data_IF_776753830060
#
_entry.id   IF_776753830060
#
_cell.length_a   1.000
_cell.length_b   1.000
_cell.length_c   1.000
_cell.angle_alpha   90.00
_cell.angle_beta   90.00
_cell.angle_gamma   90.00
#
_symmetry.space_group_name_H-M   'P 1'
#
loop_
_entity.id
_entity.type
_entity.pdbx_description
1 polymer ?
#
# COMPACT_ATOMS: atom_id res chain seq x y z
N UNK A 1 14.83 61.08 -33.84
CA UNK A 1 14.91 60.65 -32.95
C UNK A 1 14.11 59.19 -33.15
N UNK A 2 15.09 58.43 -33.30
CA UNK A 2 14.84 56.32 -32.62
C UNK A 2 15.85 56.32 -32.12
N UNK A 3 16.19 56.28 -30.54
CA UNK A 3 17.49 55.58 -29.82
C UNK A 3 16.69 53.92 -29.88
N UNK A 4 17.73 53.13 -29.97
CA UNK A 4 17.74 51.78 -29.90
C UNK A 4 18.11 51.30 -28.07
N UNK A 5 16.97 50.38 -27.92
CA UNK A 5 17.25 49.78 -27.08
C UNK A 5 17.73 48.81 -26.91
N UNK A 6 18.84 48.77 -26.42
CA UNK A 6 19.69 47.38 -26.14
C UNK A 6 19.20 46.52 -24.88
N UNK A 7 18.38 45.12 -25.70
CA UNK A 7 18.46 44.57 -24.40
C UNK A 7 19.47 43.68 -24.02
N UNK A 8 20.24 44.29 -22.82
CA UNK A 8 21.11 43.33 -22.27
C UNK A 8 20.63 42.21 -21.46
N UNK A 9 20.71 41.41 -22.27
CA UNK A 9 20.29 40.19 -21.69
C UNK A 9 21.21 39.23 -21.16
N UNK A 10 21.09 39.20 -19.20
CA UNK A 10 22.07 38.85 -18.95
C UNK A 10 22.00 37.56 -18.99
N UNK A 11 22.69 36.64 -19.15
CA UNK A 11 22.91 35.37 -19.51
C UNK A 11 23.18 34.98 -17.95
N UNK A 12 22.49 34.39 -17.51
CA UNK A 12 22.92 33.28 -15.95
C UNK A 12 24.04 31.97 -16.45
N UNK A 13 24.96 32.16 -16.39
CA UNK A 13 25.39 31.15 -17.15
C UNK A 13 25.63 29.72 -16.23
N UNK A 14 24.52 29.28 -15.42
CA UNK A 14 24.82 27.69 -14.74
C UNK A 14 23.25 27.34 -14.91
N UNK A 15 22.34 27.32 -15.96
CA UNK A 15 21.21 26.75 -16.20
C UNK A 15 21.44 25.41 -16.39
N UNK A 16 21.24 24.33 -16.23
CA UNK A 16 21.01 22.42 -16.47
C UNK A 16 20.10 22.75 -16.83
N UNK A 17 19.95 22.92 -18.36
CA UNK A 17 18.86 22.75 -19.16
C UNK A 17 18.83 21.02 -19.49
N UNK A 18 18.38 20.09 -18.37
CA UNK A 18 17.91 18.85 -18.57
C UNK A 18 16.13 18.70 -18.43
N UNK A 19 16.07 17.53 -19.31
CA UNK A 19 14.05 17.84 -19.17
C UNK A 19 14.23 16.50 -17.78
N UNK A 20 13.01 17.15 -17.17
CA UNK A 20 13.09 16.35 -15.90
C UNK A 20 12.74 14.60 -15.62
N UNK A 21 12.19 14.46 -16.45
CA UNK A 21 12.43 12.80 -16.11
C UNK A 21 13.80 12.25 -16.69
N UNK A 22 14.72 12.99 -17.29
CA UNK A 22 15.69 12.66 -17.27
C UNK A 22 16.73 13.11 -16.50
N UNK A 23 16.68 13.71 -15.43
CA UNK A 23 16.88 14.30 -14.29
C UNK A 23 16.38 13.39 -12.87
N UNK A 24 15.19 13.18 -12.86
CA UNK A 24 14.51 12.47 -11.99
C UNK A 24 14.87 11.02 -11.82
N UNK A 25 15.70 10.30 -13.10
CA UNK A 25 16.07 9.26 -13.18
C UNK A 25 17.60 8.87 -11.88
N UNK A 26 18.06 9.32 -12.34
CA UNK A 26 19.80 10.05 -11.56
C UNK A 26 19.36 10.42 -9.89
N UNK A 27 19.89 9.34 -9.13
CA UNK A 27 19.73 9.54 -7.74
C UNK A 27 20.86 10.59 -7.76
N UNK A 28 21.92 10.72 -7.83
CA UNK A 28 23.00 11.43 -8.12
C UNK A 28 22.19 12.94 -8.03
N UNK A 29 21.58 13.03 -9.07
CA UNK A 29 21.42 14.35 -9.31
C UNK A 29 19.98 14.99 -8.26
N UNK A 30 19.39 13.80 -7.93
CA UNK A 30 18.40 14.44 -7.01
C UNK A 30 18.87 14.66 -5.88
N UNK A 31 20.38 13.84 -5.17
CA UNK A 31 20.88 13.85 -4.26
C UNK A 31 21.66 15.69 -3.98
N UNK A 32 22.41 15.54 -5.13
CA UNK A 32 23.15 16.91 -5.30
C UNK A 32 22.10 18.17 -5.76
N UNK A 33 21.19 18.40 -6.07
CA UNK A 33 20.02 19.15 -5.90
C UNK A 33 19.16 19.65 -4.75
N UNK A 34 18.97 18.31 -3.80
CA UNK A 34 18.68 18.48 -2.42
C UNK A 34 19.67 19.14 -1.60
N UNK A 35 21.06 18.95 -1.65
CA UNK A 35 21.91 19.79 -1.39
C UNK A 35 22.08 21.09 -1.87
N UNK A 36 22.08 21.12 -2.84
CA UNK A 36 21.98 22.52 -3.49
C UNK A 36 21.22 23.73 -3.09
N UNK A 37 19.95 23.33 -3.05
CA UNK A 37 18.68 23.83 -2.40
C UNK A 37 18.89 23.80 -1.01
N UNK A 38 19.87 23.13 -0.06
CA UNK A 38 19.58 23.04 1.15
C UNK A 38 20.18 24.32 1.48
N UNK A 39 21.82 24.44 0.63
CA UNK A 39 22.65 25.38 1.03
C UNK A 39 22.11 26.53 0.33
N UNK A 40 21.47 26.94 -0.11
CA UNK A 40 20.39 28.27 -0.81
C UNK A 40 19.55 28.56 0.68
N UNK A 41 18.55 27.45 1.14
CA UNK A 41 18.05 27.81 2.30
C UNK A 41 18.36 28.71 3.38
N UNK A 42 19.85 27.79 3.76
CA UNK A 42 20.77 28.01 4.61
C UNK A 42 21.24 29.30 4.71
N UNK A 43 21.36 30.21 3.37
CA UNK A 43 21.79 31.61 3.16
C UNK A 43 20.96 32.27 3.43
N UNK A 44 19.61 31.77 3.32
CA UNK A 44 18.66 32.32 3.71
C UNK A 44 18.06 32.59 5.45
N UNK A 45 18.89 31.74 6.08
CA UNK A 45 18.87 31.85 6.91
C UNK A 45 17.65 30.46 7.92
N UNK A 46 17.51 29.76 6.58
CA UNK A 46 16.57 28.86 7.16
C UNK A 46 17.45 27.47 7.60
N UNK A 47 16.77 27.06 9.03
CA UNK A 47 17.23 25.48 9.14
C UNK A 47 16.88 24.37 8.38
N UNK A 48 17.67 23.60 7.78
CA UNK A 48 17.54 22.50 6.73
C UNK A 48 18.26 21.26 7.98
N UNK A 49 16.97 20.22 7.63
CA UNK A 49 17.41 19.08 8.25
C UNK A 49 17.02 18.13 6.98
N UNK A 50 18.07 17.11 6.94
CA UNK A 50 17.98 15.58 6.01
C UNK A 50 17.98 14.73 6.83
N UNK A 51 16.60 14.02 6.72
CA UNK A 51 16.65 12.54 7.04
C UNK A 51 17.42 11.04 6.81
N UNK A 52 17.40 10.51 7.15
CA UNK A 52 18.61 9.47 6.43
C UNK A 52 17.24 8.66 6.11
N UNK A 53 16.18 8.54 5.90
CA UNK A 53 15.20 7.34 5.44
C UNK A 53 14.37 8.70 4.91
N UNK A 54 12.61 8.29 5.22
CA UNK A 54 11.17 9.19 5.19
C UNK A 54 11.27 10.29 5.82
N UNK A 55 11.18 11.07 5.16
CA UNK A 55 11.25 12.49 5.94
C UNK A 55 10.13 12.60 6.94
N UNK A 56 9.25 12.16 6.51
CA UNK A 56 7.58 12.44 7.46
C UNK A 56 7.63 12.18 9.36
N UNK A 57 8.67 11.12 9.68
CA UNK A 57 8.77 11.55 11.08
C UNK A 57 9.36 12.56 11.41
N UNK A 58 10.45 13.21 10.99
CA UNK A 58 10.98 14.08 10.97
C UNK A 58 10.52 15.74 11.07
N UNK A 59 9.30 15.60 9.53
CA UNK A 59 8.75 16.88 9.71
C UNK A 59 7.84 16.49 10.94
N UNK A 60 6.91 15.70 11.46
CA UNK A 60 5.84 15.96 12.33
C UNK A 60 6.85 16.06 13.82
N UNK A 61 8.14 15.20 13.73
CA UNK A 61 8.56 15.65 15.36
C UNK A 61 9.24 17.01 15.60
N UNK A 62 9.71 17.79 14.19
CA UNK A 62 10.12 18.94 14.23
C UNK A 62 8.78 20.10 14.61
N UNK A 63 7.51 19.67 13.70
CA UNK A 63 6.84 20.66 14.13
C UNK A 63 6.08 20.37 15.79
N UNK A 64 5.59 19.31 16.07
CA UNK A 64 5.79 19.31 17.79
C UNK A 64 6.30 19.63 18.56
N UNK A 65 7.93 19.80 17.99
CA UNK A 65 8.85 19.92 19.46
C UNK A 65 8.69 21.59 18.96
N UNK A 66 8.95 22.21 17.68
CA UNK A 66 8.36 23.88 17.52
C UNK A 66 7.33 24.16 18.66
N UNK A 67 5.89 23.90 18.11
CA UNK A 67 4.37 23.36 18.64
C UNK A 67 4.79 23.55 20.37
N UNK A 68 5.79 23.08 21.29
CA UNK A 68 6.13 23.49 22.63
C UNK A 68 6.17 25.27 22.34
N UNK A 69 6.34 25.79 21.84
CA UNK A 69 6.91 27.19 22.19
C UNK A 69 6.38 27.70 21.66
N UNK A 70 6.37 27.59 19.55
CA UNK A 70 5.97 28.83 18.99
C UNK A 70 4.64 27.70 17.91
N UNK A 71 3.56 29.01 17.62
CA UNK A 71 2.40 28.42 16.70
C UNK A 71 3.20 27.64 15.42
N UNK A 72 2.91 26.74 15.41
CA UNK A 72 3.67 25.78 13.86
C UNK A 72 2.57 25.27 13.21
N UNK A 73 3.21 25.96 11.58
CA UNK A 73 2.56 25.21 10.23
C UNK A 73 3.37 24.35 9.64
N UNK A 74 2.69 23.48 9.36
CA UNK A 74 3.24 22.61 8.54
C UNK A 74 2.75 22.62 6.73
N UNK A 75 4.01 22.95 6.00
CA UNK A 75 3.14 23.19 4.73
C UNK A 75 3.27 21.64 3.93
N UNK A 76 1.97 21.15 3.53
CA UNK A 76 2.49 19.70 2.51
C UNK A 76 0.84 19.08 2.42
N UNK A 77 1.03 18.24 1.38
CA UNK A 77 -0.46 17.56 0.73
C UNK A 77 -0.34 16.12 1.15
N UNK A 78 0.52 15.20 1.65
CA UNK A 78 0.62 13.77 2.21
C UNK A 78 -0.51 13.49 3.47
N UNK A 79 -1.41 12.85 3.33
CA UNK A 79 -2.22 12.20 4.18
C UNK A 79 -1.85 11.63 5.12
N UNK A 80 -0.09 11.22 4.96
CA UNK A 80 1.04 10.99 6.25
C UNK A 80 1.16 11.96 7.79
N UNK A 81 1.17 12.67 6.82
CA UNK A 81 1.27 13.76 7.85
C UNK A 81 0.49 14.15 8.38
N UNK A 82 -1.11 14.39 8.04
CA UNK A 82 -2.03 14.50 8.92
C UNK A 82 -2.18 13.35 10.01
N UNK A 83 -1.90 12.11 9.19
CA UNK A 83 -1.82 10.97 9.89
C UNK A 83 -1.29 11.37 11.34
N UNK A 84 -0.41 11.45 11.32
CA UNK A 84 1.10 11.50 11.96
C UNK A 84 0.88 12.49 13.12
N UNK A 85 0.72 14.01 12.30
CA UNK A 85 0.23 15.25 13.76
C UNK A 85 -1.04 15.19 14.39
N UNK A 86 -1.99 14.12 14.12
CA UNK A 86 -3.07 13.72 14.64
C UNK A 86 -2.91 12.78 16.01
N UNK A 87 -1.60 11.73 15.54
CA UNK A 87 -0.91 10.88 16.42
C UNK A 87 0.02 12.21 17.51
N UNK A 88 0.72 12.43 17.01
CA UNK A 88 1.70 12.82 18.23
C UNK A 88 1.76 14.41 18.75
N UNK A 89 0.80 14.90 18.35
CA UNK A 89 0.21 16.61 18.62
C UNK A 89 -0.31 16.48 20.31
N UNK A 90 0.53 17.29 21.36
CA UNK A 90 0.34 17.74 22.48
C UNK A 90 -0.92 18.83 22.38
N UNK A 91 -2.11 18.04 22.99
CA UNK A 91 -3.39 19.31 23.45
C UNK A 91 -2.85 20.49 24.39
N UNK A 92 -1.67 20.39 24.99
CA UNK A 92 -1.10 21.00 25.93
C UNK A 92 -0.10 22.23 25.12
N UNK A 93 -0.03 21.98 23.69
CA UNK A 93 1.58 22.69 22.68
C UNK A 93 0.24 23.98 22.26
N UNK A 94 1.29 24.72 21.26
CA UNK A 94 1.14 25.78 20.76
C UNK A 94 -0.20 25.43 19.64
N UNK A 95 -0.85 25.99 18.92
CA UNK A 95 -1.78 25.46 17.59
C UNK A 95 -0.59 25.24 17.16
N UNK A 96 -1.15 23.96 15.98
CA UNK A 96 -0.11 23.33 14.62
C UNK A 96 -1.74 23.39 13.64
N UNK A 97 -1.12 24.07 12.79
CA UNK A 97 -2.13 23.97 11.39
C UNK A 97 -1.30 22.88 10.68
N UNK A 98 -2.14 22.16 9.49
CA UNK A 98 -1.80 21.53 8.20
C UNK A 98 -2.15 22.58 6.99
N UNK A 99 -1.07 22.95 6.54
CA UNK A 99 -1.69 23.71 5.09
C UNK A 99 -1.41 22.99 3.55
N UNK A 100 -2.00 22.97 2.77
CA UNK A 100 -2.16 22.60 1.45
C UNK A 100 -1.54 23.45 0.55
N UNK A 101 -0.83 23.33 -0.27
CA UNK A 101 -0.73 24.16 -1.35
C UNK A 101 -0.86 24.23 -2.80
N UNK A 102 -1.95 23.65 -2.79
CA UNK A 102 -2.37 23.62 -4.42
C UNK A 102 -2.61 24.42 -5.14
N UNK A 103 -2.08 24.83 -6.31
CA UNK A 103 -2.07 25.96 -6.92
C UNK A 103 -3.15 26.14 -7.81
N UNK A 104 -4.24 25.84 -7.60
CA UNK A 104 -5.65 25.97 -8.26
C UNK A 104 -7.02 26.23 -7.31
N UNK A 105 -7.25 25.73 -6.57
CA UNK A 105 -8.51 26.12 -5.86
C UNK A 105 -8.45 25.76 -4.48
N UNK A 106 -8.80 26.91 -3.22
CA UNK A 106 -8.94 27.26 -1.77
C UNK A 106 -7.94 26.89 -1.08
N UNK A 107 -6.59 26.96 -0.40
CA UNK A 107 -6.26 26.95 0.39
C UNK A 107 -6.96 25.69 1.75
N UNK A 108 -6.52 24.94 2.14
CA UNK A 108 -7.45 24.27 3.13
C UNK A 108 -6.21 24.12 4.13
N UNK A 109 -6.48 24.75 5.41
CA UNK A 109 -5.54 24.85 6.24
C UNK A 109 -6.86 23.63 7.34
N UNK A 110 -5.89 23.30 8.02
CA UNK A 110 -6.79 21.88 8.97
C UNK A 110 -5.77 22.57 10.17
N UNK A 111 -6.81 22.60 11.21
CA UNK A 111 -6.38 22.82 12.75
C UNK A 111 -6.39 21.50 13.06
N UNK A 112 -4.90 20.99 13.23
CA UNK A 112 -4.45 19.90 13.92
C UNK A 112 -5.01 19.60 15.71
N UNK A 113 -5.14 20.27 16.35
CA UNK A 113 -5.40 20.45 18.12
C UNK A 113 -7.02 20.24 17.63
N UNK A 114 -7.77 21.09 17.50
CA UNK A 114 -9.48 20.88 17.15
C UNK A 114 -9.94 19.73 16.49
N UNK A 115 -9.11 19.03 15.53
CA UNK A 115 -9.61 17.97 14.89
C UNK A 115 -8.95 16.77 16.04
N UNK A 116 -8.01 16.98 16.27
CA UNK A 116 -7.53 15.73 17.76
C UNK A 116 -8.54 15.82 18.72
N UNK A 117 -8.71 16.68 19.15
CA UNK A 117 -9.86 17.28 20.20
C UNK A 117 -11.17 16.24 19.87
N UNK A 118 -11.36 16.73 18.44
CA UNK A 118 -12.94 16.06 17.86
C UNK A 118 -13.20 14.68 17.71
N UNK A 119 -11.58 13.72 17.27
CA UNK A 119 -11.60 12.51 17.55
C UNK A 119 -11.12 11.59 18.02
N UNK A 120 -10.71 12.42 19.44
CA UNK A 120 -10.02 11.57 20.82
C UNK A 120 -9.23 11.30 20.68
N UNK A 121 -8.16 10.97 21.98
CA UNK A 121 -7.30 9.76 21.95
C UNK A 121 -7.15 8.70 21.05
N UNK A 122 -8.37 7.84 21.90
CA UNK A 122 -8.29 6.48 21.13
C UNK A 122 -8.20 6.31 19.65
N UNK A 123 -9.30 7.10 18.60
CA UNK A 123 -9.00 7.18 17.45
C UNK A 123 -7.56 7.85 17.13
N UNK A 124 -6.92 8.83 17.15
CA UNK A 124 -5.95 9.22 17.14
C UNK A 124 -4.75 8.29 16.96
N UNK A 125 -4.60 7.88 18.00
CA UNK A 125 -3.64 6.56 18.86
C UNK A 125 -3.76 5.25 17.91
N UNK A 126 -5.32 4.83 17.07
CA UNK A 126 -5.66 4.05 16.07
C UNK A 126 -5.13 4.38 14.76
N UNK A 127 -5.01 5.57 14.51
CA UNK A 127 -5.09 6.11 13.03
C UNK A 127 -3.80 5.48 12.18
N UNK A 128 -2.62 5.57 12.86
CA UNK A 128 -1.06 5.13 12.30
C UNK A 128 -1.38 3.64 11.95
N UNK A 129 -1.49 2.88 12.78
CA UNK A 129 -1.68 1.71 12.17
C UNK A 129 -3.01 1.28 11.28
N UNK A 130 -4.06 2.22 11.54
CA UNK A 130 -5.18 2.16 10.60
C UNK A 130 -4.63 2.46 9.10
N UNK A 131 -3.61 3.47 8.96
CA UNK A 131 -2.94 4.46 7.95
C UNK A 131 -2.44 2.99 6.89
N UNK A 132 -1.20 2.25 7.76
CA UNK A 132 -0.24 1.43 7.37
C UNK A 132 -0.65 0.60 7.08
N UNK A 133 -2.17 -0.12 7.67
CA UNK A 133 -2.60 -1.40 7.40
C UNK A 133 -3.94 -1.70 5.88
N UNK A 134 -3.96 0.07 5.72
CA UNK A 134 -4.61 0.11 4.36
C UNK A 134 -3.72 0.28 3.19
N UNK A 135 -2.40 0.57 3.69
CA UNK A 135 -1.43 0.90 2.61
C UNK A 135 -1.11 2.46 2.70
N UNK A 136 -0.26 2.32 3.31
CA UNK A 136 0.94 3.58 2.98
C UNK A 136 1.84 4.13 1.70
N UNK A 137 3.00 4.80 1.98
CA UNK A 137 4.14 4.76 0.25
C UNK A 137 4.70 3.40 0.81
N UNK A 138 4.80 2.50 1.93
CA UNK A 138 5.99 1.49 2.30
C UNK A 138 5.06 -0.05 2.49
N UNK A 139 3.97 0.32 2.40
CA UNK A 139 2.99 -0.89 2.55
C UNK A 139 1.69 -0.94 1.09
N UNK A 140 1.58 -2.28 0.79
CA UNK A 140 0.89 -2.73 -0.06
C UNK A 140 -1.09 -3.08 0.40
N UNK A 141 -1.45 -2.20 -0.65
CA UNK A 141 -3.51 -2.08 -0.36
C UNK A 141 -3.81 -3.11 -0.76
N UNK A 142 -4.88 -3.36 -0.26
CA UNK A 142 -6.21 -4.51 -0.24
C UNK A 142 -7.22 -3.95 -2.01
N UNK A 143 -6.57 -4.48 -2.72
CA UNK A 143 -7.65 -4.18 -4.01
C UNK A 143 -8.96 -4.38 -4.07
N UNK A 144 -9.81 -3.40 -4.41
CA UNK A 144 -10.89 -3.11 -4.27
C UNK A 144 -11.73 -2.08 -2.76
N UNK A 145 -10.49 -2.48 -2.33
CA UNK A 145 -10.75 -2.13 -0.54
C UNK A 145 -10.59 -0.42 -0.87
N UNK A 146 -11.47 0.75 -0.43
CA UNK A 146 -11.31 1.70 -0.41
C UNK A 146 -10.70 2.61 0.45
N UNK A 147 -10.06 3.26 0.82
CA UNK A 147 -9.73 4.14 2.38
C UNK A 147 -10.36 4.56 3.18
N UNK A 148 -11.70 4.80 2.95
CA UNK A 148 -13.07 5.05 3.61
C UNK A 148 -13.20 4.14 4.87
N UNK A 149 -12.53 3.48 5.82
CA UNK A 149 -13.10 2.42 6.55
C UNK A 149 -13.49 3.22 7.81
N UNK A 150 -14.90 2.43 8.15
CA UNK A 150 -15.41 3.06 9.46
C UNK A 150 -13.58 3.03 10.87
N UNK A 151 -13.83 4.48 11.29
CA UNK A 151 -12.99 4.59 12.38
C UNK A 151 -13.25 3.87 13.62
N UNK A 152 -14.11 3.27 13.85
CA UNK A 152 -14.26 2.63 14.75
C UNK A 152 -14.66 1.23 14.78
N UNK A 153 -13.14 0.36 15.00
CA UNK A 153 -13.39 -1.00 15.14
C UNK A 153 -12.65 -1.75 16.26
N UNK A 154 -13.62 -1.82 17.00
CA UNK A 154 -12.58 -2.56 18.57
C UNK A 154 -11.63 -3.53 18.58
N UNK A 155 -12.18 -4.07 17.90
CA UNK A 155 -11.01 -5.57 17.96
C UNK A 155 -9.74 -4.98 17.24
N UNK A 156 -9.64 -4.27 15.73
CA UNK A 156 -8.33 -3.59 15.62
C UNK A 156 -8.29 -3.17 15.91
N UNK A 157 -8.56 -1.86 16.81
CA UNK A 157 -8.42 -1.10 18.15
C UNK A 157 -7.06 -1.85 19.20
N UNK A 158 -7.80 -2.84 19.91
CA UNK A 158 -7.08 -3.91 20.86
C UNK A 158 -5.70 -4.13 19.84
N UNK A 159 -6.02 -4.40 18.72
CA UNK A 159 -4.85 -5.42 17.80
C UNK A 159 -3.63 -3.80 18.14
N UNK A 160 -4.17 -2.51 17.49
CA UNK A 160 -3.44 -1.65 16.94
C UNK A 160 -2.68 -1.19 18.81
N UNK A 161 -3.47 -1.02 19.66
CA UNK A 161 -2.95 -1.50 21.36
C UNK A 161 -1.76 -2.23 21.45
N UNK A 162 -1.62 -3.45 20.95
CA UNK A 162 -0.78 -4.24 21.02
C UNK A 162 0.42 -4.48 19.98
N UNK A 163 -0.03 -4.18 19.00
CA UNK A 163 1.46 -3.58 18.14
C UNK A 163 2.21 -2.48 18.43
N UNK A 164 1.81 -2.00 19.21
CA UNK A 164 2.30 -0.28 19.73
C UNK A 164 3.17 -0.80 20.98
N UNK A 165 3.69 -1.93 21.23
CA UNK A 165 3.98 -2.50 22.52
C UNK A 165 5.34 -3.10 21.84
N UNK A 166 6.43 -2.77 22.71
CA UNK A 166 7.71 -3.60 22.07
C UNK A 166 7.81 -5.00 22.37
N UNK A 167 8.11 -5.78 21.40
CA UNK A 167 8.23 -7.42 21.30
C UNK A 167 7.18 -8.09 21.03
N UNK A 168 6.16 -7.88 19.47
CA UNK A 168 5.20 -8.49 19.69
C UNK A 168 5.68 -9.81 18.45
N UNK A 169 5.26 -10.69 18.76
CA UNK A 169 5.51 -11.94 17.93
C UNK A 169 5.02 -12.00 16.47
N UNK A 170 5.78 -12.35 15.66
CA UNK A 170 5.34 -12.16 14.01
C UNK A 170 4.21 -13.27 13.76
N UNK A 171 3.95 -13.92 14.42
CA UNK A 171 2.62 -14.76 14.20
C UNK A 171 1.72 -14.14 14.67
N UNK A 172 1.52 -13.26 15.83
CA UNK A 172 0.56 -12.31 16.05
C UNK A 172 -0.06 -11.69 14.90
N UNK A 173 0.96 -10.71 14.40
CA UNK A 173 0.98 -10.09 12.98
C UNK A 173 0.29 -10.85 12.21
N UNK A 174 0.62 -12.16 11.62
CA UNK A 174 0.34 -13.19 10.45
C UNK A 174 -1.30 -13.24 10.77
N UNK A 175 -1.85 -13.75 11.82
CA UNK A 175 -3.19 -13.89 12.64
C UNK A 175 -3.90 -12.58 11.89
N UNK A 176 -3.07 -11.88 12.72
CA UNK A 176 -4.30 -9.90 12.29
C UNK A 176 -4.48 -9.87 10.45
N UNK A 177 -3.29 -9.96 9.85
CA UNK A 177 -3.39 -9.70 8.93
C UNK A 177 -4.17 -10.41 8.11
N UNK A 178 -4.11 -11.96 8.35
CA UNK A 178 -5.05 -12.83 7.51
C UNK A 178 -6.70 -12.76 8.02
N UNK A 179 -6.62 -12.44 9.22
CA UNK A 179 -8.62 -12.24 9.71
C UNK A 179 -8.52 -10.32 9.21
N UNK A 180 -7.74 -9.75 8.79
CA UNK A 180 -7.61 -8.76 7.87
C UNK A 180 -8.25 -8.74 6.49
N UNK A 181 -7.75 -9.50 5.74
CA UNK A 181 -7.60 -10.17 4.46
C UNK A 181 -9.20 -10.74 4.57
N UNK A 182 -9.36 -11.70 5.29
CA UNK A 182 -10.32 -12.62 5.36
C UNK A 182 -11.47 -11.61 5.58
N UNK A 183 -11.87 -10.80 6.36
CA UNK A 183 -13.14 -9.81 7.05
C UNK A 183 -13.13 -8.88 6.01
N UNK A 184 -11.94 -8.76 4.42
CA UNK A 184 -12.22 -7.86 3.30
C UNK A 184 -12.52 -8.82 2.39
N UNK A 185 -12.44 -9.30 1.86
CA UNK A 185 -12.07 -10.73 0.62
C UNK A 185 -13.21 -11.64 1.24
N UNK A 186 -12.89 -12.05 1.99
CA UNK A 186 -13.51 -13.87 2.00
C UNK A 186 -15.14 -13.64 1.96
N UNK A 187 -15.72 -12.33 1.78
CA UNK A 187 -17.33 -12.55 2.00
C UNK A 187 -17.91 -12.64 3.77
N UNK A 188 -18.05 -11.87 4.71
CA UNK A 188 -18.28 -11.75 6.38
C UNK A 188 -18.90 -13.27 6.71
N UNK A 189 -18.01 -14.46 5.91
CA UNK A 189 -18.72 -15.67 6.56
C UNK A 189 -17.48 -15.91 7.70
N UNK A 190 -17.87 -16.74 9.22
CA UNK A 190 -17.24 -17.14 9.99
C UNK A 190 -16.69 -18.31 10.05
N UNK A 191 -17.32 -18.50 8.49
CA UNK A 191 -16.95 -19.82 8.22
C UNK A 191 -15.41 -20.56 7.81
N UNK A 192 -14.52 -21.05 8.77
CA UNK A 192 -12.82 -20.98 8.92
C UNK A 192 -12.86 -21.98 7.87
N UNK A 193 -13.63 -22.62 7.23
CA UNK A 193 -13.33 -23.76 5.95
C UNK A 193 -13.38 -23.22 4.61
N UNK A 194 -13.45 -21.84 4.64
CA UNK A 194 -13.09 -21.11 2.96
C UNK A 194 -11.82 -21.01 3.30
N UNK A 195 -11.18 -21.59 1.74
CA UNK A 195 -9.82 -21.70 1.62
C UNK A 195 -9.40 -20.85 0.37
N UNK A 196 -8.12 -20.32 0.68
CA UNK A 196 -7.66 -19.07 -0.63
C UNK A 196 -8.35 -19.73 -1.83
N UNK A 197 -7.94 -21.09 -2.47
CA UNK A 197 -8.95 -21.73 -3.38
C UNK A 197 -9.58 -21.59 -4.04
N UNK A 198 -10.37 -22.30 -2.78
CA UNK A 198 -12.30 -21.79 -2.77
C UNK A 198 -12.87 -20.71 -3.79
N UNK A 199 -12.02 -19.57 -2.84
CA UNK A 199 -12.19 -17.58 -3.13
C UNK A 199 -11.66 -17.66 -4.67
N UNK A 200 -10.77 -18.21 -5.00
CA UNK A 200 -9.72 -17.07 -6.43
C UNK A 200 -11.05 -18.48 -7.32
N UNK A 201 -11.30 -20.19 -7.14
CA UNK A 201 -12.76 -20.35 -7.72
C UNK A 201 -13.46 -19.09 -8.12
N UNK A 202 -13.94 -19.10 -7.03
CA UNK A 202 -15.28 -18.70 -6.98
C UNK A 202 -15.41 -17.29 -7.97
N UNK A 203 -14.31 -16.51 -7.46
CA UNK A 203 -13.98 -15.30 -8.19
C UNK A 203 -13.89 -15.59 -10.05
N UNK A 204 -12.63 -16.56 -10.25
CA UNK A 204 -12.74 -16.13 -11.72
C UNK A 204 -14.14 -17.38 -12.17
N UNK A 205 -14.49 -18.11 -11.63
CA UNK A 205 -16.14 -18.41 -11.97
C UNK A 205 -17.38 -17.47 -12.37
N UNK A 206 -17.26 -16.85 -11.17
CA UNK A 206 -18.44 -15.28 -11.49
C UNK A 206 -17.72 -14.38 -12.42
N UNK A 207 -16.62 -14.28 -12.85
CA UNK A 207 -16.12 -13.73 -13.82
C UNK A 207 -16.32 -14.00 -15.18
N UNK A 208 -16.05 -15.48 -14.84
CA UNK A 208 -16.90 -16.36 -16.59
C UNK A 208 -18.47 -16.27 -16.77
N UNK A 209 -19.28 -16.21 -15.43
CA UNK A 209 -20.17 -16.20 -15.82
C UNK A 209 -21.11 -14.49 -16.31
N UNK A 210 -20.11 -13.96 -15.79
CA UNK A 210 -20.13 -12.40 -16.46
C UNK A 210 -19.70 -12.10 -17.83
N UNK A 211 -19.70 -13.16 -18.01
CA UNK A 211 -18.43 -13.14 -19.82
C UNK A 211 -17.23 -12.37 -19.74
N UNK A 212 -16.69 -11.96 -18.54
CA UNK A 212 -15.27 -11.45 -18.63
C UNK A 212 -14.13 -12.10 -19.34
N UNK A 213 -13.32 -11.93 -20.38
CA UNK A 213 -12.47 -12.83 -21.04
C UNK A 213 -11.35 -12.77 -20.43
N UNK A 214 -11.41 -11.99 -19.54
CA UNK A 214 -9.45 -11.60 -18.86
C UNK A 214 -9.58 -11.75 -17.03
N UNK A 215 -9.62 -12.23 -16.30
CA UNK A 215 -9.66 -11.93 -14.92
C UNK A 215 -8.34 -11.10 -14.81
N UNK A 216 -7.88 -10.32 -14.12
CA UNK A 216 -7.03 -9.35 -14.07
C UNK A 216 -6.16 -10.42 -12.40
N UNK A 217 -5.16 -10.62 -12.23
CA UNK A 217 -4.63 -11.03 -11.27
C UNK A 217 -4.50 -10.67 -9.76
N UNK A 218 -4.54 -8.81 -9.90
CA UNK A 218 -5.20 -8.00 -8.57
C UNK A 218 -6.67 -7.87 -8.06
N UNK A 219 -7.46 -8.79 -8.72
CA UNK A 219 -8.83 -9.17 -8.47
C UNK A 219 -8.80 -10.55 -7.82
N UNK A 220 -7.42 -10.97 -7.88
CA UNK A 220 -7.73 -12.18 -6.77
C UNK A 220 -7.59 -11.95 -5.20
N UNK A 221 -7.97 -12.87 -4.41
CA UNK A 221 -7.52 -13.03 -2.97
C UNK A 221 -5.79 -12.81 -3.10
N UNK A 222 -4.99 -11.76 -1.97
CA UNK A 222 -4.19 -12.09 -1.54
C UNK A 222 -4.02 -13.89 -0.93
N UNK A 223 -3.10 -13.78 -0.84
CA UNK A 223 -2.60 -15.62 -0.60
C UNK A 223 -2.43 -15.08 1.34
N UNK A 224 -2.14 -16.23 1.87
CA UNK A 224 -1.73 -16.02 3.32
C UNK A 224 0.19 -15.60 3.47
N UNK A 225 0.48 -16.32 2.47
CA UNK A 225 2.09 -15.50 1.88
C UNK A 225 2.03 -14.11 2.43
N UNK A 226 1.22 -13.18 1.30
CA UNK A 226 1.37 -11.83 0.16
C UNK A 226 0.61 -11.30 2.29
N UNK A 227 -0.32 -11.60 2.76
CA UNK A 227 -1.40 -11.28 3.90
C UNK A 227 0.00 -11.42 5.01
N UNK A 228 0.44 -11.84 5.39
CA UNK A 228 2.20 -12.12 5.87
C UNK A 228 2.91 -11.11 5.58
N UNK A 229 3.65 -10.98 4.62
CA UNK A 229 4.36 -9.90 4.25
C UNK A 229 4.15 -8.62 4.52
N UNK A 230 2.88 -8.47 3.99
CA UNK A 230 2.01 -6.77 4.29
C UNK A 230 2.12 -6.55 5.88
N UNK A 231 1.98 -7.23 6.94
CA UNK A 231 1.63 -7.48 8.36
C UNK A 231 2.95 -7.40 8.80
N UNK A 232 3.80 -7.54 8.37
CA UNK A 232 5.53 -7.16 9.07
C UNK A 232 5.79 -6.09 8.01
N UNK A 233 5.90 -5.37 7.06
CA UNK A 233 5.77 -4.17 6.60
C UNK A 233 4.77 -2.88 7.48
N UNK A 234 3.88 -3.01 7.96
CA UNK A 234 2.72 -2.36 8.61
C UNK A 234 3.17 -2.21 10.00
N UNK A 235 4.06 -3.73 10.59
CA UNK A 235 4.64 -3.43 11.69
C UNK A 235 6.05 -2.41 11.46
N UNK A 236 6.96 -2.82 10.27
CA UNK A 236 7.54 -1.82 10.77
C UNK A 236 7.82 -0.19 10.37
N UNK A 237 7.00 -0.38 9.40
CA UNK A 237 6.47 1.46 9.51
C UNK A 237 5.98 2.06 10.83
N UNK A 238 5.05 0.67 11.69
CA UNK A 238 4.13 1.76 13.05
C UNK A 238 5.24 2.15 13.81
N UNK A 239 6.56 0.95 14.21
CA UNK A 239 7.43 1.29 14.37
C UNK A 239 8.07 2.74 14.62
N UNK A 240 8.16 2.90 13.23
CA UNK A 240 9.48 3.88 12.26
C UNK A 240 8.44 5.12 12.90
N UNK A 241 6.67 5.19 12.52
CA UNK A 241 6.32 5.93 13.45
C UNK A 241 5.73 6.53 14.43
N UNK A 242 6.10 6.06 15.77
CA UNK A 242 5.51 5.84 17.07
C UNK A 242 6.95 5.87 17.52
N UNK A 243 8.37 6.41 16.73
CA UNK A 243 9.72 6.60 17.31
C UNK A 243 10.08 5.37 18.45
N UNK A 244 9.52 4.14 17.77
CA UNK A 244 10.36 2.76 18.48
C UNK A 244 11.38 1.81 18.01
N UNK A 245 12.12 2.88 16.72
CA UNK A 245 12.78 1.68 16.65
C UNK A 245 13.95 1.27 17.12
N UNK A 246 14.12 0.21 17.66
CA UNK A 246 15.31 -0.75 18.33
C UNK A 246 16.24 -1.01 16.88
N UNK A 247 16.73 -0.80 15.96
CA UNK A 247 17.58 -1.56 15.18
C UNK A 247 16.75 -2.97 14.86
N UNK A 248 15.76 -2.20 13.64
CA UNK A 248 14.66 -3.21 13.31
C UNK A 248 15.19 -3.34 11.48
N UNK A 249 16.01 -4.36 11.38
CA UNK A 249 16.47 -4.47 9.83
C UNK A 249 15.46 -4.76 9.10
N UNK A 250 15.38 -4.44 8.16
CA UNK A 250 13.82 -4.36 7.05
C UNK A 250 14.08 -5.72 6.58
N UNK A 251 15.22 -6.27 6.31
CA UNK A 251 15.01 -7.83 5.74
C UNK A 251 14.38 -8.50 6.88
N UNK A 252 14.35 -8.57 8.04
CA UNK A 252 13.58 -9.30 9.05
C UNK A 252 11.90 -9.18 8.88
N UNK A 253 11.42 -7.74 8.21
CA UNK A 253 10.15 -7.43 7.68
C UNK A 253 9.40 -6.75 6.63
N UNK A 254 10.01 -8.02 5.77
CA UNK A 254 9.63 -8.08 4.57
C UNK A 254 9.43 -7.27 3.62
N UNK A 255 11.38 -6.92 3.67
CA UNK A 255 11.72 -6.21 2.27
C UNK A 255 13.43 -6.93 2.14
N UNK A 256 13.77 -6.84 0.83
CA UNK A 256 14.80 -7.17 0.32
C UNK A 256 15.89 -7.02 -0.32
N UNK A 257 17.23 -6.38 0.34
CA UNK A 257 17.95 -5.92 0.23
C UNK A 257 18.80 -5.77 -1.04
N UNK A 258 18.35 -5.60 -1.88
CA UNK A 258 19.25 -5.25 -3.38
C UNK A 258 19.74 -3.88 -3.83
N UNK A 259 21.64 -4.65 -3.80
CA UNK A 259 22.31 -3.39 -4.78
C UNK A 259 21.66 -1.90 -3.91
N UNK A 260 21.48 -1.80 -2.52
CA UNK A 260 21.87 -0.81 -1.96
C UNK A 260 19.61 -0.15 -1.46
N UNK A 261 19.10 -0.99 -2.81
CA UNK A 261 17.91 -0.48 -2.25
C UNK A 261 17.15 -1.30 -1.87
N UNK A 262 16.11 -0.84 -1.10
CA UNK A 262 14.63 -1.98 -0.64
C UNK A 262 13.68 -2.05 -1.27
N UNK A 263 13.43 -3.83 -1.52
CA UNK A 263 12.57 -4.54 -2.66
C UNK A 263 11.39 -5.04 -1.56
N UNK A 264 10.19 -4.83 -1.95
CA UNK A 264 9.34 -5.22 -0.47
C UNK A 264 9.01 -6.98 -1.09
N UNK A 265 9.26 -7.30 -0.29
CA UNK A 265 8.95 -8.90 0.03
C UNK A 265 7.16 -9.15 -0.60
N UNK A 266 6.75 -9.53 -1.54
CA UNK A 266 5.47 -9.25 -1.44
C UNK A 266 4.67 -10.68 -1.87
N UNK A 267 4.90 -11.70 -1.67
CA UNK A 267 4.28 -13.16 -1.79
C UNK A 267 6.08 -14.37 -1.64
N UNK A 268 5.69 -15.22 -1.11
CA UNK A 268 6.41 -16.28 -1.36
C UNK A 268 5.78 -17.77 -1.93
N UNK A 269 4.53 -17.72 -2.00
CA UNK A 269 3.23 -18.18 -2.81
C UNK A 269 3.14 -18.12 -4.07
N UNK A 270 3.03 -19.10 -5.14
CA UNK A 270 2.42 -18.23 -6.16
C UNK A 270 1.01 -17.43 -6.08
N UNK A 271 0.62 -16.28 -6.72
CA UNK A 271 -0.62 -15.54 -6.76
C UNK A 271 -2.17 -16.52 -6.69
N UNK A 272 -1.66 -17.19 -7.19
CA UNK A 272 -3.45 -18.59 -7.33
C UNK A 272 -2.48 -19.75 -7.48
N UNK A 273 -3.22 -20.66 -7.58
CA UNK A 273 -3.25 -22.64 -7.44
C UNK A 273 -2.73 -22.29 -8.99
N UNK A 274 -1.77 -23.19 -9.73
CA UNK A 274 -1.59 -23.28 -11.40
C UNK A 274 -2.81 -23.50 -12.51
N UNK A 275 -3.55 -24.39 -11.54
CA UNK A 275 -4.37 -24.64 -12.12
C UNK A 275 -5.50 -23.59 -12.23
N UNK A 276 -5.77 -22.77 -11.81
CA UNK A 276 -6.33 -21.80 -12.00
C UNK A 276 -5.84 -20.91 -12.88
N UNK A 277 -4.52 -20.54 -12.82
CA UNK A 277 -3.20 -19.70 -13.54
C UNK A 277 -3.32 -20.25 -15.50
N UNK A 278 -3.45 -21.33 -15.11
CA UNK A 278 -3.32 -22.14 -16.32
C UNK A 278 -5.01 -22.27 -17.36
N UNK A 279 -6.12 -21.84 -16.40
CA UNK A 279 -7.39 -22.43 -16.41
C UNK A 279 -7.61 -21.84 -18.38
N UNK A 280 -8.39 -22.55 -19.32
CA UNK A 280 -8.32 -22.09 -20.63
C UNK A 280 -10.21 -22.87 -20.11
N UNK A 281 -10.94 -22.24 -21.04
CA UNK A 281 -12.43 -22.67 -20.98
C UNK A 281 -12.77 -22.82 -22.62
N UNK A 282 -13.35 -23.74 -22.66
CA UNK A 282 -13.72 -23.93 -24.13
C UNK A 282 -15.77 -23.44 -24.54
N UNK A 283 -15.98 -23.36 -25.31
CA UNK A 283 -17.51 -22.80 -25.86
C UNK A 283 -18.07 -24.45 -26.59
N UNK A 284 -17.58 -25.56 -26.28
CA UNK A 284 -17.93 -26.59 -26.61
C UNK A 284 -19.52 -26.74 -26.28
N UNK A 285 -20.21 -26.67 -27.20
CA UNK A 285 -21.42 -27.25 -27.02
C UNK A 285 -21.91 -28.85 -26.42
N UNK A 286 -20.76 -30.16 -26.79
CA UNK A 286 -21.06 -31.45 -26.70
C UNK A 286 -19.26 -31.83 -26.72
N UNK A 287 -19.25 -33.52 -26.64
CA UNK A 287 -18.30 -34.04 -27.11
C UNK A 287 -17.07 -33.33 -26.77
N UNK A 288 -16.44 -32.17 -26.85
CA UNK A 288 -14.64 -32.23 -26.15
C UNK A 288 -13.91 -32.63 -27.21
N UNK A 289 -13.89 -32.47 -28.65
CA UNK A 289 -13.03 -33.49 -29.34
C UNK A 289 -11.88 -33.37 -29.41
N UNK A 290 -10.28 -33.79 -29.44
CA UNK A 290 -9.60 -33.47 -29.62
C UNK A 290 -9.10 -32.42 -30.76
N UNK A 291 -9.47 -32.20 -31.59
CA UNK A 291 -9.32 -30.96 -32.41
C UNK A 291 -10.05 -29.76 -32.34
N UNK A 292 -11.07 -29.67 -31.67
CA UNK A 292 -12.24 -28.79 -31.57
C UNK A 292 -12.04 -27.91 -30.23
N UNK A 293 -11.73 -28.93 -29.12
CA UNK A 293 -11.76 -27.89 -27.59
C UNK A 293 -10.70 -27.42 -27.66
N UNK A 294 -10.16 -26.03 -26.92
CA UNK A 294 -9.08 -25.44 -26.99
C UNK A 294 -8.83 -26.11 -25.39
N UNK A 295 -9.39 -26.86 -24.74
CA UNK A 295 -8.88 -27.34 -23.49
C UNK A 295 -8.32 -28.00 -23.52
N UNK A 296 -8.71 -29.52 -24.44
CA UNK A 296 -8.19 -30.53 -24.68
C UNK A 296 -7.16 -30.35 -25.82
N UNK A 297 -6.88 -28.93 -26.56
CA UNK A 297 -6.04 -28.54 -27.24
C UNK A 297 -4.87 -28.52 -26.83
N UNK A 298 -4.57 -27.62 -25.79
CA UNK A 298 -3.51 -27.26 -24.85
C UNK A 298 -3.32 -28.61 -23.53
N UNK A 299 -3.59 -29.58 -23.46
CA UNK A 299 -3.33 -30.53 -23.06
C UNK A 299 -4.60 -30.65 -21.59
N UNK A 300 -5.35 -29.57 -21.15
CA UNK A 300 -6.44 -29.65 -20.17
C UNK A 300 -7.41 -29.84 -20.16
N UNK A 301 -8.45 -30.36 -18.81
CA UNK A 301 -9.33 -31.20 -19.03
C UNK A 301 -10.32 -29.64 -18.63
N UNK A 302 -11.61 -30.20 -19.31
CA UNK A 302 -12.88 -28.93 -19.03
C UNK A 302 -13.10 -29.20 -17.39
N UNK A 303 -13.21 -27.74 -17.47
CA UNK A 303 -13.63 -27.46 -15.80
C UNK A 303 -15.31 -26.91 -16.14
N UNK A 304 -15.60 -26.53 -14.82
CA UNK A 304 -17.09 -25.95 -14.71
C UNK A 304 -17.07 -24.27 -15.69
N UNK A 305 -15.66 -23.85 -15.69
CA UNK A 305 -15.78 -22.21 -16.28
C UNK A 305 -15.80 -22.80 -17.65
N UNK A 306 -15.82 -24.42 -18.48
CA UNK A 306 -16.19 -24.10 -19.73
C UNK A 306 -17.67 -23.80 -19.55
N UNK A 307 -17.88 -23.30 -21.07
CA UNK A 307 -19.46 -22.51 -21.16
C UNK A 307 -21.00 -23.37 -21.05
N UNK A 308 -20.97 -24.60 -22.11
CA UNK A 308 -22.11 -25.87 -22.21
C UNK A 308 -21.64 -26.42 -21.30
N UNK A 309 -20.30 -27.17 -21.65
CA UNK A 309 -20.59 -28.81 -21.57
C UNK A 309 -19.85 -28.61 -19.72
N UNK A 310 -19.17 -27.66 -19.03
CA UNK A 310 -19.09 -27.50 -17.63
C UNK A 310 -17.78 -28.29 -17.25
N UNK A 311 -17.29 -29.10 -18.05
CA UNK A 311 -16.76 -30.29 -17.61
C UNK A 311 -17.72 -31.49 -17.19
N UNK A 312 -18.74 -31.68 -16.94
CA UNK A 312 -19.56 -32.53 -17.00
C UNK A 312 -20.28 -33.23 -17.59
N UNK A 313 -20.48 -32.68 -19.19
CA UNK A 313 -21.01 -33.36 -20.52
C UNK A 313 -20.41 -33.62 -21.48
N UNK A 314 -19.19 -33.37 -21.24
CA UNK A 314 -17.86 -33.73 -22.38
C UNK A 314 -16.95 -35.17 -22.18
N UNK A 315 -16.67 -35.28 -23.15
CA UNK A 315 -15.45 -36.32 -23.47
C UNK A 315 -14.26 -36.26 -22.89
N UNK A 316 -13.92 -34.73 -22.07
CA UNK A 316 -12.95 -34.02 -21.62
C UNK A 316 -12.96 -33.76 -20.25
N UNK A 317 -13.81 -34.26 -19.45
CA UNK A 317 -14.34 -34.53 -18.44
C UNK A 317 -13.10 -34.87 -17.51
N UNK A 318 -13.20 -34.13 -16.21
CA UNK A 318 -12.31 -34.35 -15.19
C UNK A 318 -12.24 -36.18 -14.44
N UNK A 319 -11.63 -36.92 -14.39
CA UNK A 319 -11.78 -38.30 -13.97
C UNK A 319 -12.88 -38.44 -13.00
N UNK A 320 -13.47 -38.52 -12.02
CA UNK A 320 -14.21 -38.95 -11.04
C UNK A 320 -13.29 -39.34 -10.09
N UNK A 321 -12.49 -38.56 -9.08
CA UNK A 321 -11.51 -39.00 -7.96
C UNK A 321 -12.32 -37.63 -6.92
N UNK A 322 -12.00 -38.06 -5.79
CA UNK A 322 -12.63 -37.77 -4.73
C UNK A 322 -11.77 -36.57 -4.31
N UNK A 323 -12.02 -35.37 -3.75
CA UNK A 323 -10.64 -34.08 -3.91
C UNK A 323 -10.19 -34.65 -2.61
N UNK A 324 -9.10 -34.83 -2.63
CA UNK A 324 -8.35 -35.07 -1.20
C UNK A 324 -8.12 -33.22 -0.63
N UNK A 325 -8.70 -33.44 0.39
CA UNK A 325 -7.97 -31.68 1.17
C UNK A 325 -6.46 -31.72 1.42
N UNK A 326 -5.70 -30.78 0.46
CA UNK A 326 -4.69 -30.37 0.24
C UNK A 326 -4.65 -29.67 1.58
N UNK A 327 -4.53 -29.52 2.82
CA UNK A 327 -3.90 -28.80 3.47
C UNK A 327 -2.14 -27.59 3.65
N UNK A 328 -2.71 -26.87 3.11
CA UNK A 328 -1.57 -25.97 3.21
C UNK A 328 -2.12 -24.66 3.58
#
# INVERSE_FOLDING_TARGET
MRSGRTHHQVQSRNGLQCHKRTFSRQSQNKQAFVQYLGDILKKDRCQVLHPEGDPDTLIVNTAVTCAVNVTTVVIEEDTELLVLLLHHADLRSRPISLKSVLKTKKHKVIDILSMKTHLGPLICNFLPFLHAINGCDTTSRLFGVAKGLPLKRPKLMQISRQLQRHSVQKEKLQQISLHWVRKHWFLSTEDQRVTHWTCCVTTILGAVASSITTVQVRSLPPTSAAAKYHSLRVYLQLQDWIDKICDMKPEMWGWHLYSGRLDPCTTDLPPAPELLLKMIRCNCKSDCRPKRCPCRKHGLECSLACAECKGISCLNSPPTEPIAECDV
#
